data_IF_473715721359
#
_entry.id   IF_473715721359
#
_cell.length_a   1.000
_cell.length_b   1.000
_cell.length_c   1.000
_cell.angle_alpha   90.00
_cell.angle_beta   90.00
_cell.angle_gamma   90.00
#
_symmetry.space_group_name_H-M   'P 1'
#
loop_
_entity.id
_entity.type
_entity.pdbx_description
1 polymer ?
#
# COMPACT_ATOMS: atom_id res chain seq x y z
N UNK A 1 -8.01 11.14 14.13
CA UNK A 1 -7.80 9.72 13.77
C UNK A 1 -6.56 9.38 12.65
N UNK A 2 -5.23 9.11 12.58
CA UNK A 2 -4.55 9.63 11.96
C UNK A 2 -4.83 8.90 10.58
N UNK A 3 -4.44 9.01 9.59
CA UNK A 3 -4.15 8.71 8.52
C UNK A 3 -2.88 8.91 7.62
N UNK A 4 -2.43 7.60 7.07
CA UNK A 4 -1.17 7.38 5.88
C UNK A 4 -1.61 8.16 4.51
N UNK A 5 -0.74 8.60 4.15
CA UNK A 5 -0.82 8.76 2.12
C UNK A 5 0.29 8.27 2.37
N UNK A 6 0.66 7.23 0.95
CA UNK A 6 1.68 6.47 0.82
C UNK A 6 1.73 6.64 -0.39
N UNK A 7 3.03 6.00 -1.08
CA UNK A 7 3.77 5.70 -2.28
C UNK A 7 4.22 4.60 -1.90
N UNK A 8 3.68 2.89 -2.58
CA UNK A 8 4.24 2.01 -2.39
C UNK A 8 4.65 1.40 -4.25
N UNK A 9 6.37 1.06 -3.95
CA UNK A 9 6.82 0.65 -5.02
C UNK A 9 6.48 -1.07 -5.64
N UNK A 10 5.67 -1.29 -6.48
CA UNK A 10 6.02 -2.92 -6.70
C UNK A 10 7.35 -3.64 -7.51
N UNK A 11 7.90 -4.22 -6.95
CA UNK A 11 9.19 -5.13 -7.49
C UNK A 11 8.38 -5.57 -8.55
N UNK A 12 7.94 -6.67 -8.71
CA UNK A 12 6.93 -7.69 -9.34
C UNK A 12 6.36 -6.96 -10.72
N UNK A 13 5.71 -6.59 -10.47
CA UNK A 13 4.93 -5.09 -11.76
C UNK A 13 5.39 -3.89 -11.82
N UNK A 14 6.97 -3.48 -11.45
CA UNK A 14 7.85 -2.39 -11.58
C UNK A 14 6.88 -0.86 -11.33
N UNK A 15 5.74 -0.94 -10.90
CA UNK A 15 4.94 0.18 -10.73
C UNK A 15 4.54 0.58 -9.72
N UNK A 16 4.32 2.10 -9.62
CA UNK A 16 4.39 2.87 -8.24
C UNK A 16 2.40 2.66 -7.97
N UNK A 17 2.39 2.82 -6.59
CA UNK A 17 0.97 3.09 -6.17
C UNK A 17 1.05 3.49 -5.44
N UNK A 18 -0.17 4.63 -5.43
CA UNK A 18 -0.29 5.68 -4.45
C UNK A 18 -1.54 5.19 -3.40
N UNK A 19 -1.91 5.97 -2.63
CA UNK A 19 -3.33 5.91 -1.47
C UNK A 19 -3.04 6.50 -0.01
N UNK A 20 -4.04 5.88 0.49
CA UNK A 20 -4.01 6.23 1.93
C UNK A 20 -4.58 5.64 2.49
N UNK A 21 -4.33 5.20 4.03
CA UNK A 21 -4.56 3.96 4.85
C UNK A 21 -4.50 4.63 6.01
N UNK A 22 -5.23 4.03 7.34
CA UNK A 22 -5.33 4.19 8.32
C UNK A 22 -4.47 3.44 9.17
N UNK A 23 -4.22 1.97 8.85
CA UNK A 23 -3.35 1.16 8.90
C UNK A 23 -2.03 0.53 7.76
N UNK A 24 -1.09 1.38 7.47
CA UNK A 24 0.11 0.22 7.32
C UNK A 24 0.27 -1.05 6.76
N UNK A 25 0.64 -1.79 7.96
CA UNK A 25 0.92 -2.99 7.77
C UNK A 25 -0.43 -3.97 7.29
N UNK A 26 -1.72 -3.33 7.49
CA UNK A 26 -2.70 -4.02 6.95
C UNK A 26 -2.74 -3.90 5.08
N UNK A 27 -2.50 -2.83 4.82
CA UNK A 27 -2.39 -2.20 3.46
C UNK A 27 -1.47 -2.95 2.88
N UNK A 28 0.03 -3.31 3.20
CA UNK A 28 0.90 -4.36 2.87
C UNK A 28 0.37 -5.66 2.59
N UNK A 29 -0.56 -6.23 3.53
CA UNK A 29 -0.93 -7.53 3.78
C UNK A 29 -1.81 -7.51 2.33
N UNK A 30 -2.80 -7.20 2.26
CA UNK A 30 -3.70 -6.88 1.25
C UNK A 30 -3.27 -6.43 -0.29
N UNK A 31 -1.92 -5.64 -0.35
CA UNK A 31 -1.69 -5.28 -1.70
C UNK A 31 -0.76 -6.27 -2.30
N UNK A 32 0.23 -7.44 -1.24
CA UNK A 32 0.68 -8.56 -1.67
C UNK A 32 -0.24 -9.81 -2.29
N UNK A 33 -1.47 -9.76 -1.19
CA UNK A 33 -2.49 -10.65 -1.55
C UNK A 33 -3.89 -10.31 -2.48
N UNK A 34 -3.04 -9.60 -3.00
CA UNK A 34 -4.02 -9.04 -4.39
C UNK A 34 -5.48 -8.32 -4.62
N UNK A 35 -5.29 -7.72 -3.23
CA UNK A 35 -6.40 -7.04 -2.64
C UNK A 35 -6.32 -5.34 -2.63
#
# INVERSE_FOLDING_TARGET
>A
MTYFVYILYSKSRKRFYTGHTKDINSRMVKHNNGY
#
